data_IF_004760710513
#
_entry.id   IF_004760710513
#
_cell.length_a   1.000
_cell.length_b   1.000
_cell.length_c   1.000
_cell.angle_alpha   90.00
_cell.angle_beta   90.00
_cell.angle_gamma   90.00
#
_symmetry.space_group_name_H-M   'P 1'
#
loop_
_entity.id
_entity.type
_entity.pdbx_description
1 polymer ?
#
# COMPACT_ATOMS: atom_id res chain seq x y z
N UNK A 1 -14.63 15.18 11.96
CA UNK A 1 -13.18 15.92 12.39
C UNK A 1 -12.76 15.24 13.82
N UNK A 2 -12.97 14.77 15.06
CA UNK A 2 -12.13 13.83 16.15
C UNK A 2 -11.27 13.09 15.71
N UNK A 3 -11.69 12.25 14.59
CA UNK A 3 -10.89 11.28 14.08
C UNK A 3 -9.62 11.89 13.44
N UNK A 4 -9.86 13.20 12.84
CA UNK A 4 -8.35 13.48 11.85
C UNK A 4 -8.08 14.11 13.15
N UNK A 5 -8.61 14.66 14.17
CA UNK A 5 -7.75 15.32 15.18
C UNK A 5 -6.70 14.74 15.62
N UNK A 6 -7.04 13.05 16.43
CA UNK A 6 -6.59 12.47 16.91
C UNK A 6 -5.74 11.34 16.05
N UNK A 7 -5.59 11.32 15.02
CA UNK A 7 -4.62 10.90 14.04
C UNK A 7 -3.55 11.54 14.15
N UNK A 8 -3.51 12.70 13.73
CA UNK A 8 -2.68 14.10 14.06
C UNK A 8 -2.24 13.89 14.62
N UNK A 9 -2.56 14.37 16.10
CA UNK A 9 -1.88 13.83 17.50
C UNK A 9 -1.58 13.24 17.95
N UNK A 10 -1.40 11.80 17.44
CA UNK A 10 -0.53 10.12 17.23
C UNK A 10 0.37 10.45 16.52
N UNK A 11 0.10 10.90 15.63
CA UNK A 11 1.22 10.95 14.31
C UNK A 11 2.38 12.06 14.95
N UNK A 12 2.02 13.11 15.64
CA UNK A 12 2.78 14.38 15.96
C UNK A 12 2.97 13.58 17.01
N UNK A 13 2.90 12.95 18.62
CA UNK A 13 3.43 12.29 19.33
C UNK A 13 4.44 11.38 18.70
N UNK A 14 4.40 10.67 18.10
CA UNK A 14 5.53 9.47 17.81
C UNK A 14 6.48 10.36 16.89
N UNK A 15 6.27 11.46 15.98
CA UNK A 15 7.08 12.15 14.88
C UNK A 15 8.78 11.98 15.35
N UNK A 16 9.16 12.29 16.45
CA UNK A 16 10.74 12.38 16.61
C UNK A 16 11.01 11.20 16.58
N UNK A 17 10.29 9.87 17.20
CA UNK A 17 11.28 8.26 17.00
C UNK A 17 10.90 8.24 15.65
N UNK A 18 9.53 8.28 14.86
CA UNK A 18 9.52 7.74 13.12
C UNK A 18 10.46 8.77 12.27
N UNK A 19 10.77 9.96 12.55
CA UNK A 19 12.05 10.38 11.76
C UNK A 19 13.26 9.90 11.90
N UNK A 20 13.71 9.62 13.14
CA UNK A 20 15.03 8.95 13.29
C UNK A 20 15.11 7.78 12.81
N UNK A 21 13.91 6.85 12.67
CA UNK A 21 13.44 5.38 11.47
C UNK A 21 13.68 5.74 10.03
N UNK A 22 13.06 7.13 9.68
CA UNK A 22 13.13 7.25 8.46
C UNK A 22 14.52 7.80 7.70
N UNK A 23 14.84 8.42 8.48
CA UNK A 23 16.58 8.69 8.29
C UNK A 23 17.51 7.50 8.44
N UNK A 24 17.57 6.46 9.38
CA UNK A 24 18.41 5.43 9.32
C UNK A 24 17.75 4.22 8.40
N UNK A 25 16.68 3.59 8.05
CA UNK A 25 16.46 3.40 7.00
C UNK A 25 16.90 3.99 5.25
N UNK A 26 16.02 5.32 5.14
CA UNK A 26 16.64 5.88 4.13
C UNK A 26 18.47 6.39 3.78
N UNK A 27 19.15 6.06 4.82
CA UNK A 27 20.82 6.16 5.27
C UNK A 27 21.08 4.51 4.56
N UNK A 28 20.14 3.42 4.76
CA UNK A 28 20.53 2.61 4.64
C UNK A 28 20.73 1.86 2.86
N UNK A 29 19.05 2.36 2.58
CA UNK A 29 19.05 1.98 1.08
C UNK A 29 20.10 2.82 0.08
N UNK A 30 19.94 3.83 0.83
CA UNK A 30 20.53 4.67 -0.04
C UNK A 30 22.42 3.96 -0.33
N UNK A 31 22.60 3.51 0.79
CA UNK A 31 23.59 2.57 0.74
C UNK A 31 23.73 0.93 -0.50
N UNK A 32 22.34 0.32 0.15
CA UNK A 32 22.28 -0.64 -0.38
C UNK A 32 21.78 -1.07 -1.74
N UNK A 33 20.92 0.32 -1.96
CA UNK A 33 20.38 0.18 -3.17
C UNK A 33 20.36 1.35 -4.33
N UNK A 34 20.94 2.71 -3.68
CA UNK A 34 21.10 3.80 -4.60
C UNK A 34 19.89 4.30 -4.46
N UNK A 35 19.76 5.53 -5.61
CA UNK A 35 18.29 6.23 -5.80
C UNK A 35 17.61 5.74 -6.86
N UNK A 36 16.31 6.04 -6.59
CA UNK A 36 15.39 6.36 -5.36
C UNK A 36 15.17 5.79 -4.29
N UNK A 37 15.15 7.06 -3.02
CA UNK A 37 15.17 5.84 -2.03
C UNK A 37 13.58 5.74 -1.68
N UNK A 38 12.75 7.13 -1.95
CA UNK A 38 11.07 6.76 -2.46
C UNK A 38 10.49 6.34 -3.50
N UNK A 39 9.27 5.34 -2.99
CA UNK A 39 8.64 5.06 -4.39
C UNK A 39 7.32 5.97 -4.27
N UNK A 40 7.10 6.19 -5.44
CA UNK A 40 5.70 7.17 -5.44
C UNK A 40 4.48 6.71 -6.07
N UNK A 41 3.45 6.29 -5.67
CA UNK A 41 2.15 5.89 -6.61
C UNK A 41 1.10 6.46 -6.77
N UNK A 42 0.60 6.64 -7.68
CA UNK A 42 -1.11 6.94 -7.58
C UNK A 42 -1.54 6.46 -6.77
N UNK A 43 -2.56 6.27 -5.99
CA UNK A 43 -3.69 5.80 -5.17
C UNK A 43 -5.16 6.62 -5.07
N UNK A 44 -6.12 5.34 -4.79
CA UNK A 44 -7.78 5.75 -4.60
C UNK A 44 -7.83 5.93 -3.59
N UNK A 45 -8.74 7.29 -2.89
CA UNK A 45 -8.87 7.90 -1.58
C UNK A 45 -10.22 7.97 -1.52
N UNK A 46 -10.17 8.88 -0.55
CA UNK A 46 -11.81 9.18 -0.03
C UNK A 46 -12.55 9.67 -1.40
N UNK A 47 -13.71 9.87 -1.40
CA UNK A 47 -14.64 10.23 -2.68
C UNK A 47 -13.82 10.06 -4.15
N UNK A 48 -13.30 8.71 -4.28
CA UNK A 48 -12.08 8.14 -5.56
C UNK A 48 -11.61 9.61 -5.94
N UNK A 49 -10.85 10.70 -5.29
CA UNK A 49 -10.04 11.42 -5.49
C UNK A 49 -8.78 10.29 -5.21
N UNK A 50 -8.18 10.95 -6.40
CA UNK A 50 -6.65 10.07 -6.36
C UNK A 50 -5.41 10.56 -5.25
N UNK A 51 -4.73 10.39 -4.54
CA UNK A 51 -3.79 10.58 -4.10
C UNK A 51 -2.04 10.49 -4.16
N UNK A 52 -1.34 11.10 -4.19
CA UNK A 52 0.20 10.05 -3.89
C UNK A 52 0.50 9.55 -2.72
N UNK A 53 0.90 8.25 -2.87
CA UNK A 53 1.32 7.27 -1.98
C UNK A 53 2.82 7.23 -1.54
N UNK A 54 3.14 7.76 -0.42
CA UNK A 54 4.44 7.53 -0.14
C UNK A 54 5.38 6.23 0.40
N UNK A 55 6.03 5.70 -0.19
CA UNK A 55 6.82 4.22 0.64
C UNK A 55 7.86 4.45 0.56
N UNK A 56 9.45 3.59 1.21
CA UNK A 56 10.15 3.01 0.89
C UNK A 56 10.55 2.35 -0.42
N UNK A 57 11.26 2.44 -1.27
CA UNK A 57 11.59 1.67 -2.51
C UNK A 57 11.81 0.04 -1.92
N UNK A 58 11.47 -0.89 -2.23
CA UNK A 58 11.21 -2.09 -2.17
C UNK A 58 11.86 -3.44 -3.24
N UNK A 59 11.48 -2.73 -4.54
CA UNK A 59 11.73 -3.51 -5.74
C UNK A 59 13.12 -2.80 -6.64
N UNK A 60 13.02 -3.23 -7.47
CA UNK A 60 14.29 -2.89 -8.04
C UNK A 60 14.02 -1.64 -8.99
N UNK A 61 14.90 -1.06 -10.07
CA UNK A 61 14.52 0.47 -10.68
C UNK A 61 13.79 -0.12 -12.18
N UNK A 62 14.22 -1.10 -12.58
CA UNK A 62 13.87 -1.96 -13.42
C UNK A 62 12.42 -2.59 -13.37
N UNK A 63 12.03 -2.66 -12.07
CA UNK A 63 10.49 -3.51 -12.33
C UNK A 63 9.43 -2.79 -12.81
N UNK A 64 8.71 -3.08 -13.88
CA UNK A 64 7.52 -2.69 -14.59
C UNK A 64 6.16 -3.01 -13.62
N UNK A 65 5.50 -1.18 -13.76
CA UNK A 65 4.38 -0.68 -13.48
C UNK A 65 3.83 -2.20 -13.93
N UNK A 66 3.96 -2.21 -15.41
CA UNK A 66 2.81 -2.48 -16.36
C UNK A 66 2.45 -4.15 -16.02
N UNK A 67 3.51 -4.73 -15.47
CA UNK A 67 3.78 -6.25 -14.82
C UNK A 67 2.70 -6.69 -13.92
N UNK A 68 2.21 -5.65 -12.67
CA UNK A 68 0.70 -6.00 -11.70
C UNK A 68 -0.23 -5.38 -13.18
N UNK A 69 -0.69 -4.69 -13.80
CA UNK A 69 -1.29 -4.23 -14.30
C UNK A 69 -2.13 -5.08 -15.24
N UNK A 70 -1.08 -5.47 -15.86
CA UNK A 70 -1.25 -6.59 -16.83
C UNK A 70 -1.88 -8.22 -16.41
N UNK A 71 -1.28 -8.91 -15.39
CA UNK A 71 -1.32 -9.69 -14.35
C UNK A 71 -2.94 -9.85 -14.17
N UNK A 72 -3.32 -8.42 -13.71
CA UNK A 72 -4.48 -8.07 -13.02
C UNK A 72 -6.15 -8.21 -14.13
N UNK A 73 -5.50 -7.60 -15.40
CA UNK A 73 -6.31 -7.89 -16.12
C UNK A 73 -6.66 -9.10 -16.98
N UNK A 74 -5.50 -10.09 -16.76
CA UNK A 74 -5.75 -11.02 -16.96
C UNK A 74 -6.62 -12.03 -16.21
N UNK A 75 -6.56 -11.63 -15.23
CA UNK A 75 -7.73 -12.39 -13.94
C UNK A 75 -8.80 -11.84 -13.81
N UNK A 76 -9.13 -10.24 -14.17
CA UNK A 76 -10.18 -9.98 -14.68
C UNK A 76 -10.92 -10.78 -15.95
N UNK A 77 -10.23 -10.90 -17.35
CA UNK A 77 -10.22 -11.76 -17.81
C UNK A 77 -11.03 -13.03 -17.83
N UNK A 78 -10.68 -14.12 -16.36
CA UNK A 78 -11.15 -15.13 -16.33
C UNK A 78 -9.64 -16.38 -17.25
N UNK A 79 -8.88 -15.58 -17.34
CA UNK A 79 -7.96 -16.56 -18.19
C UNK A 79 -6.55 -17.26 -16.83
N UNK A 80 -7.19 -18.44 -16.91
CA UNK A 80 -6.11 -19.32 -15.50
C UNK A 80 -4.91 -18.63 -15.74
N UNK A 81 -4.68 -18.33 -14.64
CA UNK A 81 -3.31 -18.32 -13.87
C UNK A 81 -3.05 -18.77 -12.76
N UNK A 82 -2.38 -19.91 -13.02
CA UNK A 82 -2.16 -21.41 -11.80
C UNK A 82 -2.09 -20.94 -10.53
N UNK A 83 -2.76 -21.37 -9.53
CA UNK A 83 -4.23 -21.67 -9.04
C UNK A 83 -4.62 -20.15 -7.92
N UNK A 84 -5.26 -19.72 -7.89
CA UNK A 84 -5.98 -19.12 -7.02
C UNK A 84 -7.32 -19.68 -7.47
N UNK A 85 -7.83 -19.86 -6.51
CA UNK A 85 -9.63 -20.66 -6.51
C UNK A 85 -10.77 -19.62 -7.04
N UNK A 86 -10.24 -17.86 -7.02
CA UNK A 86 -11.24 -17.17 -7.56
C UNK A 86 -10.64 -16.27 -8.07
N UNK A 87 -11.49 -15.90 -9.50
CA UNK A 87 -10.84 -14.61 -9.84
C UNK A 87 -10.90 -13.03 -9.01
N UNK A 88 -11.63 -13.33 -7.67
CA UNK A 88 -11.22 -11.89 -6.92
C UNK A 88 -10.44 -12.70 -5.17
N UNK A 89 -9.71 -13.13 -5.83
CA UNK A 89 -8.13 -13.24 -4.64
C UNK A 89 -7.13 -12.53 -5.40
N UNK A 90 -6.66 -11.50 -4.22
CA UNK A 90 -5.39 -11.31 -4.54
C UNK A 90 -3.95 -11.62 -4.94
N UNK A 91 -3.22 -11.12 -5.92
CA UNK A 91 -2.03 -11.62 -6.66
C UNK A 91 -0.97 -11.54 -5.61
N UNK A 92 -0.85 -13.04 -4.71
CA UNK A 92 0.25 -13.21 -4.16
C UNK A 92 1.55 -13.49 -5.18
N UNK A 93 2.34 -13.21 -5.74
CA UNK A 93 3.55 -13.43 -6.78
C UNK A 93 4.54 -14.00 -5.53
N UNK A 94 4.51 -15.43 -4.75
CA UNK A 94 5.53 -16.20 -4.31
C UNK A 94 6.67 -15.99 -4.62
N UNK A 95 7.69 -15.62 -4.22
CA UNK A 95 9.27 -15.33 -4.51
C UNK A 95 8.85 -13.76 -5.92
N UNK A 96 8.35 -12.96 -5.97
CA UNK A 96 8.51 -12.33 -6.82
C UNK A 96 10.21 -11.29 -7.13
N UNK A 97 10.86 -12.04 -8.01
CA UNK A 97 12.37 -11.65 -8.44
C UNK A 97 12.30 -10.22 -8.48
N UNK A 98 11.89 -9.23 -8.58
CA UNK A 98 11.69 -7.89 -8.66
C UNK A 98 12.07 -7.23 -6.96
N UNK A 99 11.29 -8.09 -5.87
CA UNK A 99 11.82 -7.45 -4.58
C UNK A 99 13.26 -7.42 -3.90
N UNK A 100 14.02 -6.48 -3.71
CA UNK A 100 15.20 -6.88 -3.44
C UNK A 100 15.28 -7.53 -1.86
N UNK A 101 16.37 -8.38 -1.43
CA UNK A 101 16.30 -8.89 -0.15
C UNK A 101 16.05 -7.49 0.97
N UNK A 102 16.66 -6.89 0.68
CA UNK A 102 16.53 -5.35 1.52
C UNK A 102 14.59 -4.67 1.25
N UNK A 103 14.19 -4.77 0.34
CA UNK A 103 12.61 -4.86 0.76
C UNK A 103 11.96 -6.02 1.21
N UNK A 104 12.06 -7.23 0.96
CA UNK A 104 11.86 -8.40 1.76
C UNK A 104 11.49 -7.98 2.99
N UNK A 105 13.21 -7.86 3.79
CA UNK A 105 12.90 -7.04 5.07
C UNK A 105 12.05 -6.08 5.48
N UNK A 106 12.19 -5.15 4.91
CA UNK A 106 11.08 -3.45 5.05
C UNK A 106 9.79 -4.05 4.22
N UNK A 107 9.09 -4.86 3.96
CA UNK A 107 7.93 -5.48 3.31
C UNK A 107 7.09 -6.56 4.86
N UNK A 108 8.39 -7.49 5.44
CA UNK A 108 7.89 -8.42 6.68
C UNK A 108 8.04 -7.36 7.78
N UNK A 109 8.20 -6.69 7.73
CA UNK A 109 8.15 -5.44 8.88
C UNK A 109 7.66 -4.35 8.86
N UNK A 110 6.32 -4.36 7.98
CA UNK A 110 5.53 -3.24 7.68
C UNK A 110 6.16 -2.11 7.24
N UNK A 111 7.95 -1.71 7.48
CA UNK A 111 8.47 -0.71 7.37
C UNK A 111 8.85 0.32 5.95
N UNK A 112 8.26 -0.61 5.11
CA UNK A 112 8.17 0.25 3.86
C UNK A 112 7.40 0.87 3.64
N UNK A 113 6.21 1.00 4.36
CA UNK A 113 4.97 2.07 4.54
C UNK A 113 4.74 3.32 5.67
N UNK A 114 6.28 3.41 6.50
CA UNK A 114 6.28 4.50 7.20
C UNK A 114 6.57 5.92 6.55
N UNK A 115 6.45 5.71 5.25
CA UNK A 115 6.54 7.14 4.81
C UNK A 115 5.16 7.78 4.61
N UNK A 116 4.29 6.69 4.73
CA UNK A 116 2.70 6.77 4.65
C UNK A 116 2.58 8.07 5.53
N UNK A 117 3.13 8.47 7.02
CA UNK A 117 2.61 9.13 7.92
C UNK A 117 2.45 10.47 7.46
N UNK A 118 3.18 10.49 6.41
CA UNK A 118 3.37 11.98 5.67
C UNK A 118 2.16 12.07 5.13
N UNK A 119 1.31 11.25 4.72
CA UNK A 119 -0.34 11.03 3.66
C UNK A 119 -1.08 11.50 5.08
N UNK A 120 -1.29 11.13 6.48
CA UNK A 120 -1.96 11.23 7.14
C UNK A 120 -1.38 12.87 7.73
N UNK A 121 -0.10 13.12 7.81
CA UNK A 121 -0.41 15.09 8.02
C UNK A 121 -1.41 15.82 6.74
N UNK A 122 -0.83 15.40 5.64
CA UNK A 122 -1.49 16.12 4.47
C UNK A 122 -3.35 15.60 4.48
N UNK A 123 -3.44 14.67 4.83
CA UNK A 123 -4.98 14.23 5.58
C UNK A 123 -5.43 13.65 4.21
N UNK A 124 -4.99 13.25 3.09
CA UNK A 124 -5.10 11.74 2.74
C UNK A 124 -5.48 10.75 3.14
N UNK A 125 -4.94 10.61 4.10
CA UNK A 125 -4.81 9.26 4.95
C UNK A 125 -5.45 9.01 6.78
N UNK A 126 -5.86 8.49 6.60
CA UNK A 126 -5.85 7.93 8.22
C UNK A 126 -4.68 6.62 8.62
N UNK A 127 -4.98 6.88 10.27
CA UNK A 127 -4.19 5.69 10.77
C UNK A 127 -4.40 4.37 10.51
N UNK A 128 -6.23 4.63 11.14
CA UNK A 128 -7.06 3.31 10.55
C UNK A 128 -7.88 3.09 9.46
N UNK A 129 -8.45 2.79 8.54
CA UNK A 129 -9.06 2.46 7.58
C UNK A 129 -8.70 2.02 6.70
N UNK A 130 -9.63 1.76 5.66
CA UNK A 130 -9.53 0.56 4.12
C UNK A 130 -7.95 0.88 3.73
N UNK A 131 -7.49 -0.34 3.27
CA UNK A 131 -6.13 -0.28 2.16
C UNK A 131 -6.55 0.56 1.06
N UNK A 132 -5.85 1.53 0.98
CA UNK A 132 -5.91 2.77 -0.69
C UNK A 132 -5.50 1.59 -2.10
N UNK A 133 -6.54 1.39 -2.59
CA UNK A 133 -6.22 0.76 -3.63
C UNK A 133 -5.97 1.60 -4.93
N UNK A 134 -5.03 1.11 -5.96
CA UNK A 134 -4.72 1.47 -7.16
C UNK A 134 -5.87 1.43 -8.29
N UNK A 135 -5.64 2.35 -9.20
CA UNK A 135 -7.03 2.64 -10.05
C UNK A 135 -7.81 1.84 -10.51
N UNK A 136 -7.02 0.34 -11.66
CA UNK A 136 -7.23 -0.75 -12.13
C UNK A 136 -8.21 -1.29 -11.18
N UNK A 137 -7.38 -1.71 -9.30
CA UNK A 137 -8.03 -2.46 -8.63
C UNK A 137 -9.68 -1.78 -8.03
N UNK A 138 -9.92 -0.60 -8.32
CA UNK A 138 -10.74 -0.13 -7.68
C UNK A 138 -11.88 0.12 -8.85
N UNK A 139 -12.03 -0.16 -10.11
CA UNK A 139 -12.70 -0.65 -11.00
C UNK A 139 -13.18 -1.99 -10.66
N UNK A 140 -12.32 -2.91 -10.07
CA UNK A 140 -12.57 -4.44 -10.40
C UNK A 140 -13.56 -4.19 -8.66
N UNK A 141 -13.71 -3.25 -7.69
CA UNK A 141 -14.43 -3.62 -6.68
C UNK A 141 -16.27 -2.99 -6.81
N UNK A 142 -16.58 -2.70 -8.05
CA UNK A 142 -17.70 -1.87 -8.47
C UNK A 142 -18.43 -0.97 -7.52
N UNK A 143 -19.54 -1.47 -7.02
CA UNK A 143 -20.53 -0.79 -5.61
C UNK A 143 -19.95 -1.14 -4.47
N UNK A 144 -18.91 -1.81 -3.98
CA UNK A 144 -18.23 -2.01 -3.20
C UNK A 144 -16.91 -1.06 -3.00
N UNK A 145 -16.87 -0.43 -3.82
CA UNK A 145 -15.79 1.20 -3.73
C UNK A 145 -16.17 2.20 -3.34
N UNK A 146 -17.46 2.30 -3.78
CA UNK A 146 -18.10 3.42 -3.07
C UNK A 146 -18.02 3.46 -1.77
N UNK A 147 -18.54 2.39 -0.81
CA UNK A 147 -18.67 2.05 0.69
C UNK A 147 -17.09 2.76 1.36
N UNK A 148 -15.66 2.03 0.36
CA UNK A 148 -14.26 1.84 0.84
C UNK A 148 -13.97 3.43 1.06
N UNK A 149 -14.70 4.06 -0.15
CA UNK A 149 -14.05 5.42 -0.48
C UNK A 149 -14.75 6.48 0.24
N UNK A 150 -15.58 5.93 0.75
CA UNK A 150 -16.74 6.98 1.79
C UNK A 150 -16.17 7.55 2.86
N UNK A 151 -14.76 6.89 3.29
CA UNK A 151 -14.26 7.10 4.35
C UNK A 151 -12.46 7.34 3.82
N UNK A 152 -11.98 7.98 4.72
CA UNK A 152 -9.94 8.02 4.16
C UNK A 152 -9.40 6.83 4.47
N UNK A 153 -8.37 6.31 3.43
CA UNK A 153 -7.41 4.58 3.57
C UNK A 153 -6.74 4.76 4.80
N UNK A 154 -6.56 4.01 5.16
CA UNK A 154 -5.43 4.01 6.29
C UNK A 154 -4.42 3.20 6.20
N UNK A 155 -3.18 3.93 6.76
CA UNK A 155 -2.09 2.50 7.35
C UNK A 155 -1.91 1.36 7.77
N UNK A 156 -3.21 1.00 8.69
CA UNK A 156 -3.77 -0.11 8.91
C UNK A 156 -5.21 0.26 8.90
N UNK A 157 -6.02 -1.24 9.00
CA UNK A 157 -6.87 -1.45 9.20
C UNK A 157 -7.10 -3.20 9.31
N UNK A 158 -8.96 -3.38 9.28
CA UNK A 158 -9.43 -4.43 9.75
C UNK A 158 -8.56 -5.98 8.83
N UNK A 159 -8.72 -5.34 7.67
CA UNK A 159 -8.03 -6.64 6.75
C UNK A 159 -6.69 -6.71 6.91
N UNK A 160 -6.13 -5.87 7.06
CA UNK A 160 -4.62 -5.84 6.92
C UNK A 160 -4.23 -6.37 8.48
N UNK A 161 -4.72 -6.59 9.64
CA UNK A 161 -4.52 -7.50 10.99
C UNK A 161 -5.14 -8.68 10.43
N UNK A 162 -6.53 -8.97 9.93
CA UNK A 162 -7.20 -9.98 9.62
C UNK A 162 -6.65 -11.40 8.86
N UNK A 163 -5.67 -10.83 8.33
CA UNK A 163 -4.95 -11.93 7.09
C UNK A 163 -4.64 -11.35 6.26
N UNK A 164 -4.21 -9.84 5.64
CA UNK A 164 -3.99 -9.16 4.44
C UNK A 164 -4.66 -9.65 2.60
N UNK A 165 -4.04 -10.46 2.37
CA UNK A 165 -4.31 -11.39 1.04
C UNK A 165 -4.72 -12.40 1.11
N UNK A 166 -5.11 -13.03 2.53
CA UNK A 166 -6.13 -14.37 2.57
C UNK A 166 -7.55 -14.07 2.60
N UNK A 167 -8.23 -13.02 2.57
CA UNK A 167 -9.19 -11.91 2.77
C UNK A 167 -9.78 -12.72 1.19
N UNK A 168 -11.14 -12.85 0.78
CA UNK A 168 -11.79 -12.19 0.37
C UNK A 168 -11.83 -10.62 -0.14
N UNK A 169 -12.48 -10.20 -1.64
CA UNK A 169 -12.84 -8.74 -2.00
C UNK A 169 -13.85 -8.24 -0.61
N UNK A 170 -14.63 -9.28 -0.60
CA UNK A 170 -16.07 -9.26 0.06
C UNK A 170 -15.98 -8.44 2.01
N UNK A 171 -14.67 -9.38 2.35
CA UNK A 171 -13.92 -9.40 3.58
C UNK A 171 -12.84 -8.22 3.99
N UNK A 172 -12.45 -7.45 2.78
CA UNK A 172 -11.70 -6.57 2.86
C UNK A 172 -12.43 -5.09 2.81
#
# INVERSE_FOLDING_TARGET
MLKKFFDITVVIIFMPLIIIFLILISFYLLIKQGKPIFFVQNRVGKDNKSFKLYKFRTMEITAEEDFHKSHYLDLAKGKQVEPTNSPLEPIRIENDDRITITGAFLRKASLDELPNVFNVLLGDMSIVGPRPLVDYESELYGDYNLKRCSVLPGITGLAQIQGRLDLSLQER
#
